data_IF_164981068839
#
_entry.id   IF_164981068839
#
_cell.length_a   1.000
_cell.length_b   1.000
_cell.length_c   1.000
_cell.angle_alpha   90.00
_cell.angle_beta   90.00
_cell.angle_gamma   90.00
#
_symmetry.space_group_name_H-M   'P 1'
#
loop_
_entity.id
_entity.type
_entity.pdbx_description
1 polymer ?
#
# COMPACT_ATOMS: atom_id res chain seq x y z
N UNK A 1 -12.66 -16.06 -49.22
CA UNK A 1 -11.72 -16.13 -48.37
C UNK A 1 -12.48 -16.11 -46.82
N UNK A 2 -12.34 -16.61 -46.41
CA UNK A 2 -13.38 -16.76 -45.08
C UNK A 2 -12.16 -17.46 -43.99
N UNK A 3 -12.31 -16.14 -43.07
CA UNK A 3 -12.00 -16.49 -42.05
C UNK A 3 -12.39 -17.46 -41.01
N UNK A 4 -11.44 -18.63 -41.15
CA UNK A 4 -11.67 -19.82 -39.95
C UNK A 4 -11.60 -19.67 -38.61
N UNK A 5 -13.04 -19.74 -38.28
CA UNK A 5 -13.49 -19.80 -36.81
C UNK A 5 -12.94 -21.15 -36.68
N UNK A 6 -12.55 -22.06 -35.66
CA UNK A 6 -12.38 -23.01 -35.55
C UNK A 6 -13.43 -23.63 -34.41
N UNK A 7 -14.70 -24.79 -34.32
CA UNK A 7 -15.17 -24.35 -33.19
C UNK A 7 -14.73 -25.56 -32.64
N UNK A 8 -15.14 -24.78 -31.41
CA UNK A 8 -15.14 -25.77 -29.77
C UNK A 8 -15.97 -27.00 -30.17
N UNK A 9 -15.09 -28.05 -29.98
CA UNK A 9 -15.65 -29.65 -29.59
C UNK A 9 -16.23 -29.37 -28.42
N UNK A 10 -18.17 -29.99 -28.06
CA UNK A 10 -18.42 -30.17 -27.11
C UNK A 10 -18.25 -31.92 -27.12
N UNK A 11 -17.32 -32.25 -26.24
CA UNK A 11 -17.46 -33.65 -25.16
C UNK A 11 -18.16 -34.06 -24.17
N UNK A 12 -19.15 -34.58 -24.55
CA UNK A 12 -20.08 -35.33 -23.06
C UNK A 12 -19.30 -36.01 -22.78
N UNK A 13 -19.07 -35.97 -21.20
CA UNK A 13 -18.53 -36.84 -20.36
C UNK A 13 -19.49 -38.35 -20.04
N UNK A 14 -19.58 -39.13 -20.13
CA UNK A 14 -20.27 -40.42 -20.11
C UNK A 14 -19.17 -41.57 -18.98
N UNK A 15 -19.74 -41.75 -17.84
CA UNK A 15 -18.97 -41.67 -16.50
C UNK A 15 -18.13 -43.09 -16.61
N UNK A 16 -17.53 -43.61 -14.92
CA UNK A 16 -16.79 -44.84 -14.83
C UNK A 16 -16.12 -44.59 -13.17
N UNK A 17 -16.29 -45.14 -12.60
CA UNK A 17 -15.98 -45.97 -11.02
C UNK A 17 -14.79 -46.24 -10.85
N UNK A 18 -14.25 -45.54 -9.60
CA UNK A 18 -13.62 -46.25 -8.47
C UNK A 18 -12.30 -47.09 -8.38
N UNK A 19 -11.02 -46.39 -7.57
CA UNK A 19 -10.18 -47.42 -7.09
C UNK A 19 -9.21 -46.22 -6.13
N UNK A 20 -9.24 -46.64 -4.74
CA UNK A 20 -8.20 -46.26 -3.92
C UNK A 20 -7.12 -47.22 -3.62
N UNK A 21 -5.85 -47.13 -2.92
CA UNK A 21 -4.60 -46.66 -3.41
C UNK A 21 -3.60 -47.90 -2.86
N UNK A 22 -2.54 -48.19 -3.15
CA UNK A 22 -1.08 -48.86 -2.23
C UNK A 22 0.01 -47.91 -2.40
N UNK A 23 -0.02 -47.94 -1.00
CA UNK A 23 1.71 -47.33 -0.95
C UNK A 23 3.21 -47.91 -1.10
N UNK A 24 4.34 -47.35 -1.43
CA UNK A 24 5.54 -48.07 -1.21
C UNK A 24 6.41 -47.06 -0.71
N UNK A 25 7.44 -46.92 0.20
CA UNK A 25 8.20 -45.99 0.50
C UNK A 25 9.79 -46.35 -0.26
N UNK A 26 10.56 -45.78 -0.46
CA UNK A 26 12.32 -46.01 -0.31
C UNK A 26 13.04 -44.25 -1.22
N UNK A 27 14.05 -44.28 -0.69
CA UNK A 27 14.31 -42.54 -0.82
C UNK A 27 15.61 -42.05 -1.23
N UNK A 28 15.62 -40.64 -1.52
CA UNK A 28 16.34 -39.95 -1.70
C UNK A 28 17.25 -39.74 -3.39
N UNK A 29 18.00 -38.31 -3.72
CA UNK A 29 17.93 -36.78 -3.06
C UNK A 29 17.43 -35.39 -3.76
N UNK A 30 17.17 -35.00 -2.62
CA UNK A 30 16.36 -33.59 -2.83
C UNK A 30 17.36 -32.54 -4.12
N UNK A 31 16.72 -32.26 -5.14
CA UNK A 31 16.98 -30.94 -5.86
C UNK A 31 15.18 -30.46 -5.73
N UNK A 32 15.23 -29.14 -5.19
CA UNK A 32 14.33 -28.03 -5.25
C UNK A 32 13.90 -27.69 -6.62
N UNK A 33 13.64 -28.83 -8.02
CA UNK A 33 13.09 -27.81 -8.98
C UNK A 33 11.55 -27.52 -8.89
N UNK A 34 11.82 -26.13 -8.28
CA UNK A 34 10.56 -25.04 -8.63
C UNK A 34 9.47 -25.32 -10.05
N UNK A 35 9.17 -26.86 -10.06
CA UNK A 35 8.05 -27.19 -11.20
C UNK A 35 6.71 -26.20 -10.99
N UNK A 36 6.64 -25.32 -11.57
CA UNK A 36 5.56 -24.73 -11.73
C UNK A 36 4.78 -25.63 -12.87
N UNK A 37 3.60 -27.12 -12.62
CA UNK A 37 3.19 -28.08 -13.15
C UNK A 37 2.03 -27.14 -13.69
N UNK A 38 1.96 -26.53 -14.66
CA UNK A 38 0.47 -26.03 -15.35
C UNK A 38 0.17 -27.14 -16.08
N UNK A 39 -0.67 -27.81 -15.56
CA UNK A 39 -1.77 -28.41 -16.14
C UNK A 39 -2.66 -27.78 -16.45
N UNK A 40 -2.33 -27.47 -18.13
CA UNK A 40 -3.32 -26.28 -19.10
C UNK A 40 -4.41 -26.95 -19.00
N UNK A 41 -6.01 -26.95 -18.89
CA UNK A 41 -6.88 -27.01 -19.71
C UNK A 41 -7.49 -26.00 -19.81
N UNK A 42 -7.22 -25.22 -21.13
CA UNK A 42 -7.27 -24.30 -21.73
C UNK A 42 -9.06 -23.58 -21.45
N UNK A 43 -9.80 -22.83 -20.57
CA UNK A 43 -10.86 -23.10 -20.70
C UNK A 43 -11.11 -21.58 -21.96
N UNK A 44 -12.25 -21.45 -22.11
CA UNK A 44 -12.99 -20.54 -23.14
C UNK A 44 -13.74 -19.56 -21.85
N UNK A 45 -13.48 -18.52 -21.91
CA UNK A 45 -14.08 -17.51 -21.08
C UNK A 45 -13.38 -16.36 -20.46
N UNK A 46 -14.28 -15.26 -19.92
CA UNK A 46 -13.20 -14.30 -19.28
C UNK A 46 -13.01 -14.64 -17.93
N UNK A 47 -11.30 -15.01 -17.64
CA UNK A 47 -11.52 -15.73 -16.27
C UNK A 47 -12.30 -14.38 -15.41
N UNK A 48 -12.62 -15.11 -13.95
CA UNK A 48 -13.01 -14.18 -12.61
C UNK A 48 -12.29 -14.37 -11.59
N UNK A 49 -10.86 -15.32 -11.85
CA UNK A 49 -10.35 -15.32 -10.60
C UNK A 49 -8.44 -14.80 -11.29
N UNK A 50 -7.94 -14.44 -10.69
CA UNK A 50 -6.44 -14.34 -10.95
C UNK A 50 -5.88 -15.01 -10.30
N UNK A 51 -4.69 -16.04 -10.28
CA UNK A 51 -3.50 -17.07 -9.92
C UNK A 51 -2.78 -15.79 -9.57
N UNK A 52 -2.20 -15.21 -8.05
CA UNK A 52 -1.70 -14.10 -7.55
C UNK A 52 -0.58 -15.37 -6.66
N UNK A 53 0.77 -14.32 -6.02
CA UNK A 53 1.25 -14.85 -4.94
C UNK A 53 0.97 -14.51 -4.03
N UNK A 54 0.60 -14.72 -2.91
CA UNK A 54 0.43 -14.06 -1.24
C UNK A 54 1.64 -14.91 -0.47
N UNK A 55 2.15 -14.17 0.03
CA UNK A 55 3.09 -13.71 1.42
C UNK A 55 2.19 -14.56 2.46
N UNK A 56 1.81 -15.81 3.19
CA UNK A 56 1.79 -16.51 4.43
C UNK A 56 2.36 -15.71 5.78
N UNK A 57 3.41 -16.24 5.79
CA UNK A 57 4.34 -15.52 7.21
C UNK A 57 5.22 -14.83 6.46
N UNK A 58 6.26 -14.41 8.28
CA UNK A 58 7.28 -13.75 8.51
C UNK A 58 8.24 -14.23 8.69
N UNK A 59 8.21 -15.19 7.14
CA UNK A 59 9.83 -16.16 7.32
C UNK A 59 9.72 -16.17 5.40
N UNK A 60 8.53 -16.01 4.59
CA UNK A 60 8.61 -15.48 3.17
C UNK A 60 8.17 -16.98 2.72
N UNK A 61 7.77 -17.59 3.61
CA UNK A 61 6.71 -18.43 2.38
C UNK A 61 5.53 -17.69 1.60
N UNK A 62 5.66 -18.35 0.63
CA UNK A 62 4.65 -17.87 -0.49
C UNK A 62 3.78 -18.91 -0.97
N UNK A 63 2.61 -18.66 -0.86
CA UNK A 63 1.49 -19.47 -1.48
C UNK A 63 1.29 -18.89 -2.53
N UNK A 64 0.37 -19.88 -3.55
CA UNK A 64 -0.49 -19.27 -5.03
C UNK A 64 -1.63 -19.70 -4.47
N UNK A 65 -2.54 -18.50 -4.84
CA UNK A 65 -3.50 -18.45 -4.54
C UNK A 65 -4.34 -18.02 -5.55
N UNK A 66 -5.61 -18.51 -5.91
CA UNK A 66 -6.47 -18.07 -6.90
C UNK A 66 -7.53 -17.30 -6.07
N UNK A 67 -7.57 -15.97 -6.59
CA UNK A 67 -8.42 -14.34 -6.27
C UNK A 67 -9.75 -14.32 -6.78
N UNK A 68 -10.38 -13.91 -6.45
CA UNK A 68 -11.65 -12.86 -7.11
C UNK A 68 -11.03 -11.72 -7.71
N UNK A 69 -11.41 -11.29 -8.64
CA UNK A 69 -10.71 -10.07 -9.11
C UNK A 69 -11.58 -9.29 -9.80
N UNK A 70 -11.76 -8.18 -10.09
CA UNK A 70 -12.84 -7.08 -10.43
C UNK A 70 -12.03 -6.51 -12.13
N UNK A 71 -10.58 -7.33 -12.39
CA UNK A 71 -9.84 -6.72 -13.52
C UNK A 71 -10.96 -7.33 -14.91
N UNK A 72 -11.01 -6.35 -15.55
CA UNK A 72 -11.72 -6.24 -16.56
C UNK A 72 -11.03 -6.58 -18.21
N UNK A 73 -9.90 -5.65 -18.36
CA UNK A 73 -9.03 -6.21 -19.01
C UNK A 73 -7.83 -6.51 -18.21
N UNK A 74 -7.35 -8.33 -19.07
CA UNK A 74 -5.92 -8.72 -17.57
C UNK A 74 -4.80 -8.79 -18.65
N UNK A 75 -4.97 -7.84 -19.97
CA UNK A 75 -3.51 -8.00 -21.21
C UNK A 75 -3.41 -6.37 -20.59
N UNK A 76 -4.22 -5.73 -20.95
CA UNK A 76 -3.91 -4.09 -19.77
C UNK A 76 -3.91 -3.72 -18.35
N UNK A 77 -4.27 -5.43 -17.84
CA UNK A 77 -4.27 -4.82 -16.22
C UNK A 77 -5.07 -3.60 -15.99
N UNK A 78 -6.37 -4.22 -16.23
CA UNK A 78 -7.27 -2.82 -15.92
C UNK A 78 -8.63 -3.40 -15.37
N UNK A 79 -9.24 -2.45 -14.39
CA UNK A 79 -10.41 -2.65 -14.00
C UNK A 79 -10.79 -1.79 -13.34
N UNK A 80 -11.67 -1.50 -11.85
CA UNK A 80 -12.52 -0.32 -11.50
C UNK A 80 -11.65 -0.24 -10.35
N UNK A 81 -10.59 -0.60 -10.02
CA UNK A 81 -9.82 0.20 -8.56
C UNK A 81 -8.53 0.51 -9.18
N UNK A 82 -8.33 -0.13 -10.53
CA UNK A 82 -6.56 0.33 -10.23
C UNK A 82 -6.64 0.50 -12.68
N UNK A 83 -5.66 0.97 -13.13
CA UNK A 83 -5.11 1.19 -14.61
C UNK A 83 -3.42 0.85 -14.18
N UNK A 84 -2.97 -0.08 -14.81
CA UNK A 84 -1.50 -0.12 -14.83
C UNK A 84 -1.03 0.42 -16.04
N UNK A 85 0.47 1.29 -16.18
CA UNK A 85 0.79 2.31 -17.50
C UNK A 85 1.96 2.05 -17.27
N UNK A 86 2.76 1.52 -18.27
CA UNK A 86 4.20 1.31 -18.79
C UNK A 86 4.59 2.73 -19.68
N UNK A 87 6.19 2.38 -20.11
CA UNK A 87 6.99 3.65 -21.03
C UNK A 87 6.51 4.98 -20.57
N UNK A 88 6.15 4.99 -19.12
CA UNK A 88 5.49 6.13 -18.34
C UNK A 88 7.08 7.01 -18.25
N UNK A 89 7.30 8.09 -18.31
CA UNK A 89 8.40 9.05 -17.87
C UNK A 89 7.68 10.19 -16.95
N UNK A 90 8.27 10.38 -15.92
CA UNK A 90 7.96 11.35 -14.49
C UNK A 90 9.10 12.18 -13.96
N UNK A 91 8.30 13.30 -14.43
CA UNK A 91 9.78 14.85 -14.22
C UNK A 91 9.24 15.41 -12.59
N UNK A 92 10.29 14.74 -12.23
CA UNK A 92 10.20 14.81 -10.47
C UNK A 92 11.21 16.26 -10.21
N UNK A 93 10.79 17.54 -10.35
CA UNK A 93 11.62 18.86 -9.72
C UNK A 93 11.03 19.37 -8.80
N UNK A 94 11.95 18.85 -7.42
CA UNK A 94 11.53 19.52 -6.17
C UNK A 94 11.75 21.57 -6.57
N UNK A 95 12.82 21.72 -7.12
CA UNK A 95 12.50 22.76 -7.47
C UNK A 95 11.48 23.84 -8.41
N UNK A 96 10.37 23.30 -8.72
CA UNK A 96 9.71 23.60 -9.88
C UNK A 96 7.74 23.15 -8.92
N UNK A 97 7.13 24.23 -7.95
CA UNK A 97 6.21 23.74 -7.49
C UNK A 97 4.92 23.15 -8.38
N UNK A 98 3.96 22.32 -7.69
CA UNK A 98 2.96 21.75 -8.54
C UNK A 98 1.94 22.61 -9.11
N UNK A 99 2.30 24.62 -8.33
CA UNK A 99 1.52 25.69 -8.58
C UNK A 99 2.45 25.85 -10.24
N UNK A 100 3.55 25.75 -10.17
CA UNK A 100 4.45 26.12 -11.71
C UNK A 100 4.02 25.81 -12.79
N UNK A 101 3.74 24.36 -12.18
CA UNK A 101 3.50 23.12 -13.76
C UNK A 101 2.26 23.57 -13.93
N UNK A 102 1.30 23.80 -13.38
CA UNK A 102 -0.29 23.86 -13.81
C UNK A 102 -1.20 23.39 -13.13
N UNK A 103 -0.46 22.60 -12.26
CA UNK A 103 -1.85 22.04 -11.38
C UNK A 103 -2.32 20.61 -12.19
N UNK A 104 -1.82 20.02 -13.13
CA UNK A 104 -2.93 19.17 -13.76
C UNK A 104 -1.65 17.70 -14.05
N UNK A 105 -2.71 16.58 -13.44
CA UNK A 105 -1.98 15.43 -13.76
C UNK A 105 -1.05 15.41 -14.92
N UNK A 106 -1.85 15.64 -16.36
CA UNK A 106 -0.95 16.00 -17.67
C UNK A 106 0.46 16.08 -18.03
N UNK A 107 0.82 16.99 -16.61
CA UNK A 107 1.91 18.49 -16.53
C UNK A 107 3.15 17.29 -15.47
N UNK A 108 3.16 16.67 -15.01
CA UNK A 108 3.71 15.20 -14.28
C UNK A 108 4.12 14.08 -14.97
N UNK A 109 3.29 13.75 -15.86
CA UNK A 109 3.53 12.37 -16.72
C UNK A 109 3.20 12.42 -18.12
N UNK A 110 4.19 11.64 -18.64
CA UNK A 110 4.47 11.51 -20.14
C UNK A 110 4.75 10.67 -20.96
N UNK A 111 3.81 10.29 -21.90
CA UNK A 111 3.69 9.08 -23.27
C UNK A 111 3.61 7.62 -21.95
N UNK A 112 2.16 7.77 -21.14
CA UNK A 112 1.50 6.89 -20.40
C UNK A 112 0.99 5.46 -21.69
N UNK A 113 1.40 4.30 -21.56
CA UNK A 113 0.71 3.20 -22.39
C UNK A 113 0.24 2.32 -21.70
N UNK A 114 -0.75 1.24 -22.02
CA UNK A 114 -1.61 0.83 -21.14
C UNK A 114 -0.05 -0.45 -20.71
N UNK A 115 -0.12 -1.41 -19.84
CA UNK A 115 0.80 -2.42 -19.86
C UNK A 115 0.48 -3.92 -20.57
N UNK A 116 1.14 -4.58 -21.23
CA UNK A 116 1.05 -6.11 -21.69
C UNK A 116 1.36 -7.03 -21.30
N UNK A 117 0.56 -7.46 -20.39
CA UNK A 117 0.44 -9.08 -19.51
C UNK A 117 0.37 -10.37 -20.49
N UNK A 118 0.87 -11.46 -20.57
CA UNK A 118 1.15 -12.25 -20.78
C UNK A 118 0.50 -13.21 -19.66
N UNK A 119 -0.85 -13.81 -20.11
CA UNK A 119 -1.39 -15.14 -19.78
C UNK A 119 -1.99 -15.79 -20.41
N UNK A 120 -2.65 -17.12 -19.26
CA UNK A 120 -2.98 -17.94 -20.48
C UNK A 120 -4.57 -18.52 -19.01
N UNK A 121 -6.00 -19.22 -19.62
CA UNK A 121 -6.56 -19.44 -18.98
C UNK A 121 -6.41 -20.80 -18.78
N UNK A 122 -6.72 -21.31 -17.16
CA UNK A 122 -6.74 -22.38 -16.67
C UNK A 122 -8.09 -22.31 -16.36
N UNK A 123 -9.15 -23.39 -16.60
CA UNK A 123 -10.92 -23.09 -15.92
C UNK A 123 -11.14 -21.38 -16.36
N UNK A 124 -11.15 -21.12 -14.99
CA UNK A 124 -12.16 -19.43 -14.65
C UNK A 124 -10.99 -18.71 -14.26
N UNK A 125 -9.43 -19.10 -14.17
CA UNK A 125 -8.45 -18.85 -13.72
C UNK A 125 -7.29 -17.71 -14.42
N UNK A 126 -7.38 -16.77 -14.59
CA UNK A 126 -5.73 -16.07 -15.62
C UNK A 126 -4.81 -16.54 -14.60
N UNK A 127 -3.79 -16.75 -15.15
CA UNK A 127 -2.28 -17.27 -14.86
C UNK A 127 -0.65 -16.35 -15.66
N UNK A 128 -0.69 -15.83 -14.90
CA UNK A 128 0.42 -15.12 -15.92
C UNK A 128 1.45 -16.16 -16.33
N UNK A 129 2.13 -15.77 -17.37
CA UNK A 129 3.17 -17.14 -17.91
C UNK A 129 4.59 -16.36 -17.62
N UNK A 130 4.96 -15.45 -17.61
CA UNK A 130 5.89 -14.56 -17.00
C UNK A 130 6.43 -13.57 -15.44
N UNK A 131 7.37 -13.20 -15.67
CA UNK A 131 7.51 -12.98 -13.94
C UNK A 131 6.69 -11.61 -14.09
N UNK A 132 7.04 -10.83 -14.87
CA UNK A 132 6.66 -9.19 -15.13
C UNK A 132 5.05 -9.15 -15.00
N UNK A 133 3.93 -9.79 -15.78
CA UNK A 133 2.98 -10.49 -15.84
C UNK A 133 2.50 -10.85 -14.38
N UNK A 134 2.92 -11.50 -13.62
CA UNK A 134 2.78 -12.15 -12.67
C UNK A 134 2.70 -10.79 -11.18
N UNK A 135 3.75 -10.00 -11.81
CA UNK A 135 4.16 -9.11 -11.13
C UNK A 135 2.84 -8.05 -10.90
N UNK A 136 2.39 -7.63 -12.03
CA UNK A 136 1.43 -6.59 -12.51
C UNK A 136 0.00 -6.87 -12.10
N UNK A 137 -0.02 -8.23 -12.20
CA UNK A 137 -1.14 -8.87 -11.70
C UNK A 137 -1.58 -9.36 -10.53
N UNK A 138 -0.33 -9.17 -9.56
CA UNK A 138 -0.30 -9.55 -8.37
C UNK A 138 -0.44 -8.06 -7.48
N UNK A 139 -0.27 -7.13 -8.14
CA UNK A 139 -0.12 -5.23 -7.61
C UNK A 139 -1.58 -5.35 -7.85
N UNK A 140 -1.84 -5.36 -8.81
CA UNK A 140 -3.45 -5.03 -9.33
C UNK A 140 -4.44 -5.61 -8.06
N UNK A 141 -4.34 -7.18 -7.53
CA UNK A 141 -5.02 -7.79 -6.85
C UNK A 141 -4.98 -7.03 -5.33
N UNK A 142 -3.57 -6.94 -4.53
CA UNK A 142 -3.32 -6.47 -3.47
C UNK A 142 -4.01 -4.93 -3.46
N UNK A 143 -4.33 -3.93 -4.49
CA UNK A 143 -5.08 -2.82 -4.32
C UNK A 143 -6.11 -3.05 -4.41
N UNK A 144 -6.63 -4.05 -5.42
CA UNK A 144 -8.37 -4.20 -5.39
C UNK A 144 -8.68 -5.18 -3.74
N UNK A 145 -7.91 -5.49 -2.89
CA UNK A 145 -7.88 -5.97 -1.59
C UNK A 145 -7.91 -4.72 -0.46
N UNK A 146 -6.87 -3.78 -0.99
CA UNK A 146 -6.67 -2.78 0.12
C UNK A 146 -8.13 -1.84 -0.07
N UNK A 147 -8.81 -1.44 -1.40
CA UNK A 147 -9.75 -0.84 -1.69
C UNK A 147 -11.19 -1.51 -1.25
N UNK A 148 -10.83 -2.86 -1.33
CA UNK A 148 -12.32 -3.61 -0.65
C UNK A 148 -12.38 -3.40 0.92
N UNK A 149 -10.88 -3.36 1.60
CA UNK A 149 -10.66 -2.98 2.65
C UNK A 149 -11.56 -1.33 3.40
N UNK A 150 -11.08 -0.14 2.60
CA UNK A 150 -11.41 0.71 2.90
C UNK A 150 -12.46 1.18 2.71
N UNK A 151 -13.33 0.53 1.21
CA UNK A 151 -15.17 0.21 1.00
C UNK A 151 -15.79 -0.12 2.13
N UNK A 152 -15.33 -1.30 2.67
CA UNK A 152 -15.96 -1.52 4.03
C UNK A 152 -15.77 -0.87 5.33
N UNK A 153 -14.83 0.17 5.62
CA UNK A 153 -15.23 1.51 6.29
C UNK A 153 -15.82 2.95 5.96
N UNK A 154 -16.31 2.30 4.70
CA UNK A 154 -17.34 3.46 4.30
C UNK A 154 -16.47 4.63 3.52
N UNK A 155 -15.18 4.18 3.21
CA UNK A 155 -14.39 5.46 2.66
C UNK A 155 -14.22 5.00 1.20
N UNK A 156 -14.67 6.23 0.28
CA UNK A 156 -15.01 5.86 -0.55
C UNK A 156 -13.47 5.87 -1.83
N UNK A 157 -13.01 4.61 -2.50
CA UNK A 157 -11.68 4.79 -2.63
C UNK A 157 -11.34 4.94 -4.09
N UNK A 158 -12.35 5.22 -4.85
CA UNK A 158 -12.17 6.05 -6.09
C UNK A 158 -13.42 6.21 -7.18
N UNK A 159 -13.32 6.84 -7.70
CA UNK A 159 -14.51 7.29 -8.71
C UNK A 159 -14.16 6.76 -10.42
N UNK A 160 -12.80 6.67 -10.25
CA UNK A 160 -12.28 6.56 -11.92
C UNK A 160 -11.26 5.42 -11.49
N UNK A 161 -10.51 4.39 -12.34
CA UNK A 161 -9.85 3.44 -12.05
C UNK A 161 -8.44 4.42 -11.89
N UNK A 162 -7.71 3.99 -10.52
CA UNK A 162 -6.42 5.20 -10.05
C UNK A 162 -5.48 4.56 -10.92
N UNK A 163 -4.59 5.32 -11.61
CA UNK A 163 -3.31 5.02 -12.03
C UNK A 163 -2.13 4.19 -11.86
N UNK A 164 -1.30 3.29 -12.09
CA UNK A 164 -0.46 2.67 -11.64
C UNK A 164 0.67 2.57 -12.42
N UNK A 165 1.57 3.36 -12.29
CA UNK A 165 3.17 3.57 -13.39
C UNK A 165 3.57 2.59 -12.61
N UNK A 166 3.76 1.76 -13.57
CA UNK A 166 5.30 0.73 -12.82
C UNK A 166 6.22 0.72 -14.23
N UNK A 167 7.09 0.12 -13.40
CA UNK A 167 8.77 0.34 -13.67
C UNK A 167 8.79 2.01 -14.79
N UNK A 168 8.62 3.22 -13.91
CA UNK A 168 8.54 4.54 -14.73
C UNK A 168 9.88 4.55 -14.76
N UNK A 169 10.67 5.75 -15.67
CA UNK A 169 11.59 6.49 -16.10
C UNK A 169 11.25 7.77 -15.28
N UNK A 170 11.90 7.81 -14.05
CA UNK A 170 12.17 8.90 -13.30
C UNK A 170 13.03 10.26 -13.77
N UNK A 171 12.39 11.37 -14.27
CA UNK A 171 13.91 12.21 -14.51
C UNK A 171 13.55 13.56 -13.03
N UNK A 172 14.82 12.88 -12.54
CA UNK A 172 14.59 13.82 -10.89
C UNK A 172 15.93 14.78 -11.48
N UNK A 173 15.19 15.96 -11.14
CA UNK A 173 16.13 17.60 -11.06
C UNK A 173 17.30 17.38 -10.43
N UNK A 174 17.04 16.95 -9.26
CA UNK A 174 18.22 16.61 -7.80
C UNK A 174 18.93 15.49 -8.06
N UNK A 175 19.75 15.08 -8.54
CA UNK A 175 20.10 13.67 -8.03
C UNK A 175 20.15 13.31 -6.83
N UNK A 176 19.50 11.89 -6.21
CA UNK A 176 19.86 11.42 -5.14
C UNK A 176 18.54 11.92 -4.26
N UNK A 177 18.06 12.67 -4.74
CA UNK A 177 16.76 13.36 -3.75
C UNK A 177 15.38 12.67 -3.89
N UNK A 178 15.61 11.54 -4.58
CA UNK A 178 14.23 10.70 -4.96
C UNK A 178 15.29 9.08 -5.87
N UNK A 179 14.45 8.15 -4.51
CA UNK A 179 14.75 6.48 -4.89
C UNK A 179 14.33 6.57 -6.54
N UNK A 180 14.75 6.27 -6.92
CA UNK A 180 14.64 5.46 -8.69
C UNK A 180 14.30 4.16 -8.82
N UNK A 181 14.57 3.17 -8.00
CA UNK A 181 14.60 1.65 -7.91
C UNK A 181 14.10 1.28 -6.48
N UNK A 182 14.12 0.21 -6.11
CA UNK A 182 13.78 -0.37 -4.92
C UNK A 182 12.60 0.70 -4.15
N UNK A 183 11.75 0.88 -4.63
CA UNK A 183 10.81 1.69 -4.20
C UNK A 183 9.30 1.02 -4.61
N UNK A 184 8.55 1.53 -3.89
CA UNK A 184 6.72 2.32 -4.24
C UNK A 184 6.17 3.37 -3.33
N UNK A 185 5.43 4.15 -4.19
CA UNK A 185 4.49 5.03 -3.43
C UNK A 185 3.54 5.74 -3.98
N UNK A 186 2.94 6.04 -3.25
CA UNK A 186 1.53 6.88 -3.49
C UNK A 186 2.13 8.72 -4.12
N UNK A 187 1.77 9.50 -5.59
CA UNK A 187 1.96 10.31 -5.85
C UNK A 187 1.17 11.41 -5.67
N UNK A 188 1.38 12.05 -4.99
CA UNK A 188 -0.58 12.86 -4.79
C UNK A 188 -0.35 13.70 -5.81
N UNK A 189 0.55 14.26 -6.33
CA UNK A 189 0.82 15.25 -7.82
C UNK A 189 -0.43 14.89 -8.73
N UNK A 190 -0.13 13.52 -9.41
CA UNK A 190 -0.50 12.77 -10.55
C UNK A 190 -2.08 11.93 -9.62
N UNK A 191 -2.29 12.17 -8.73
CA UNK A 191 -3.19 10.73 -7.92
C UNK A 191 -2.91 9.58 -8.61
N UNK A 192 -1.81 8.95 -8.28
CA UNK A 192 -1.60 7.62 -8.92
C UNK A 192 -0.24 6.63 -8.01
N UNK A 193 -0.32 5.73 -8.18
CA UNK A 193 1.01 4.42 -7.46
C UNK A 193 2.05 4.57 -8.88
N UNK A 194 3.17 4.63 -8.12
CA UNK A 194 4.37 4.36 -8.78
C UNK A 194 4.91 2.75 -8.16
N UNK A 195 5.12 2.19 -8.95
CA UNK A 195 6.05 1.20 -8.65
C UNK A 195 7.38 1.14 -9.47
N UNK A 196 8.41 1.10 -8.64
CA UNK A 196 9.77 1.11 -9.22
C UNK A 196 10.22 -0.02 -9.62
N UNK A 197 11.25 -0.55 -10.09
CA UNK A 197 11.60 -2.05 -10.16
C UNK A 197 12.92 -2.03 -8.75
N UNK A 198 12.65 -3.34 -8.44
CA UNK A 198 14.01 -3.66 -7.81
C UNK A 198 15.43 -3.93 -8.26
N UNK A 199 16.32 -3.00 -7.66
CA UNK A 199 17.31 -3.55 -8.45
C UNK A 199 18.88 -4.42 -7.83
N UNK A 200 18.21 -3.57 -6.29
CA UNK A 200 18.89 -3.81 -4.95
C UNK A 200 18.79 -4.39 -4.63
N UNK A 201 17.64 -4.45 -4.05
CA UNK A 201 16.60 -5.36 -3.31
C UNK A 201 16.92 -6.65 -3.76
N UNK A 202 17.20 -8.27 -3.16
CA UNK A 202 17.53 -9.07 -3.82
C UNK A 202 15.51 -10.10 -3.00
N UNK A 203 14.73 -9.27 -2.72
CA UNK A 203 13.54 -9.50 -1.55
C UNK A 203 12.30 -10.34 -2.32
N UNK A 204 11.30 -9.77 -1.70
CA UNK A 204 9.95 -9.95 -2.46
C UNK A 204 9.77 -8.73 -2.99
N UNK A 205 9.50 -8.72 -4.33
CA UNK A 205 9.04 -6.92 -4.82
C UNK A 205 7.88 -6.60 -4.23
N UNK A 206 8.15 -4.98 -4.60
CA UNK A 206 7.17 -4.35 -3.84
C UNK A 206 5.68 -4.62 -4.14
N UNK A 207 5.48 -4.73 -5.66
CA UNK A 207 4.26 -4.43 -6.47
C UNK A 207 3.18 -6.55 -5.82
N UNK A 208 4.35 -6.88 -5.08
CA UNK A 208 4.17 -8.59 -4.75
C UNK A 208 3.50 -8.31 -3.40
N UNK A 209 4.08 -7.21 -2.67
CA UNK A 209 4.01 -7.29 -1.30
C UNK A 209 2.46 -6.63 -0.61
N UNK A 210 1.46 -7.46 -0.55
CA UNK A 210 0.48 -7.29 -0.25
C UNK A 210 -0.27 -6.11 1.17
N UNK A 211 1.19 -5.85 2.05
CA UNK A 211 1.21 -4.68 3.18
C UNK A 211 1.77 -3.09 2.36
N UNK A 212 2.68 -3.42 1.33
CA UNK A 212 3.19 -2.57 0.84
C UNK A 212 2.17 -1.76 -0.13
N UNK A 213 1.27 -2.44 -0.96
CA UNK A 213 0.30 -1.73 -1.74
C UNK A 213 -0.52 -1.29 -0.78
N UNK A 214 -0.61 -1.83 0.37
CA UNK A 214 -1.79 -1.49 0.90
C UNK A 214 -1.44 -0.43 1.72
N UNK A 215 -0.38 0.28 2.06
CA UNK A 215 0.52 1.54 2.87
C UNK A 215 0.39 2.46 1.72
N UNK A 216 0.92 2.18 0.37
CA UNK A 216 0.39 3.36 -0.78
C UNK A 216 -1.13 3.55 -0.69
N UNK A 217 -1.94 2.76 -0.30
CA UNK A 217 -3.44 3.21 -0.72
C UNK A 217 -3.60 3.85 0.44
N UNK A 218 -3.18 3.35 1.34
CA UNK A 218 -3.45 4.41 2.38
C UNK A 218 -3.42 5.69 2.67
N UNK A 219 -1.65 6.13 2.01
CA UNK A 219 -1.50 7.33 1.90
C UNK A 219 -2.52 8.44 0.53
N UNK A 220 -3.23 7.50 0.33
CA UNK A 220 -3.84 8.11 -0.39
C UNK A 220 -5.21 8.20 0.05
N UNK A 221 -5.57 7.41 1.24
CA UNK A 221 -6.96 7.27 1.99
C UNK A 221 -6.79 8.66 2.63
N UNK A 222 -5.38 9.12 3.11
CA UNK A 222 -4.71 10.19 4.19
C UNK A 222 -5.05 11.50 3.89
N UNK A 223 -4.63 11.55 2.17
CA UNK A 223 -4.49 12.50 1.88
C UNK A 223 -5.95 12.83 1.24
N UNK A 224 -6.49 12.19 0.82
CA UNK A 224 -8.13 12.38 0.91
C UNK A 224 -9.09 12.77 1.98
N UNK A 225 -8.80 12.32 3.06
CA UNK A 225 -9.63 12.48 4.28
C UNK A 225 -8.79 13.53 5.37
N UNK A 226 -7.87 13.31 5.20
CA UNK A 226 -6.93 14.29 6.34
C UNK A 226 -6.71 15.87 5.53
N UNK A 227 -6.39 15.77 4.21
CA UNK A 227 -6.49 17.01 3.57
C UNK A 227 -7.78 17.75 2.73
N UNK A 228 -8.73 16.70 3.01
CA UNK A 228 -10.28 16.99 2.50
C UNK A 228 -10.66 17.01 0.86
N UNK A 229 -8.99 16.54 0.49
CA UNK A 229 -8.80 16.11 -0.84
C UNK A 229 -8.65 17.82 -1.41
N UNK A 230 -7.61 17.99 -0.94
CA UNK A 230 -7.32 19.45 -1.43
C UNK A 230 -6.58 19.29 -2.77
N UNK A 231 -6.56 20.23 -3.47
CA UNK A 231 -5.59 20.37 -4.89
C UNK A 231 -4.05 20.33 -3.82
N UNK A 232 -3.45 19.83 -4.49
CA UNK A 232 -1.56 19.34 -4.11
C UNK A 232 -1.07 21.16 -4.16
N UNK A 233 -1.34 20.97 -5.19
CA UNK A 233 -0.61 23.43 -5.23
C UNK A 233 -1.50 24.09 -4.23
N UNK A 234 -2.09 23.50 -3.75
CA UNK A 234 -2.56 24.47 -2.59
C UNK A 234 -1.64 24.18 -1.15
N UNK A 235 -1.59 22.86 -0.73
CA UNK A 235 -1.36 22.55 0.26
C UNK A 235 0.50 22.92 -0.18
N UNK A 236 0.81 22.89 -1.14
CA UNK A 236 2.51 23.70 -1.17
C UNK A 236 2.50 24.92 -0.88
N UNK A 237 1.63 25.99 -1.38
CA UNK A 237 0.92 27.14 -0.46
C UNK A 237 1.17 27.05 0.86
N UNK A 238 0.85 26.47 1.51
CA UNK A 238 0.62 26.31 2.73
C UNK A 238 2.09 25.93 3.72
N UNK A 239 2.74 24.74 2.62
CA UNK A 239 4.23 24.38 2.76
C UNK A 239 5.40 25.76 3.13
N UNK A 240 5.07 26.59 2.02
CA UNK A 240 5.50 27.88 2.08
C UNK A 240 5.91 28.81 3.17
N UNK A 241 4.83 28.65 4.22
CA UNK A 241 4.10 29.90 4.68
C UNK A 241 5.37 29.60 6.05
N UNK A 242 5.79 30.28 6.92
CA UNK A 242 6.59 30.13 8.22
C UNK A 242 5.79 29.24 9.18
N UNK A 243 6.86 28.35 9.75
CA UNK A 243 6.68 27.43 10.52
C UNK A 243 5.99 26.01 9.93
N UNK A 244 5.51 26.16 8.86
CA UNK A 244 4.57 25.30 8.18
C UNK A 244 5.59 23.71 7.45
N UNK A 245 7.15 23.93 7.22
CA UNK A 245 8.09 23.20 7.80
C UNK A 245 7.83 21.71 8.72
N UNK A 246 8.02 22.48 9.82
CA UNK A 246 7.75 21.54 10.92
C UNK A 246 6.48 20.83 11.02
N UNK A 247 5.28 21.51 10.84
CA UNK A 247 3.73 20.97 10.40
C UNK A 247 4.02 20.14 9.84
N UNK A 248 4.46 20.18 8.10
CA UNK A 248 4.29 19.17 7.59
C UNK A 248 5.20 17.93 7.70
N UNK A 249 6.35 17.93 8.38
CA UNK A 249 7.69 16.97 8.58
C UNK A 249 6.74 16.26 9.82
N UNK A 250 5.91 17.08 10.74
CA UNK A 250 5.15 16.19 11.53
C UNK A 250 3.95 15.34 10.98
N UNK A 251 3.19 15.99 10.38
CA UNK A 251 2.19 15.07 9.08
C UNK A 251 2.69 14.01 8.35
N UNK A 252 3.88 14.04 8.07
CA UNK A 252 4.59 13.13 7.33
C UNK A 252 4.79 12.21 8.04
N UNK A 253 5.30 12.09 8.95
CA UNK A 253 5.30 11.30 10.08
C UNK A 253 4.05 10.50 10.40
N UNK A 254 3.32 11.55 10.95
CA UNK A 254 1.82 10.99 10.80
C UNK A 254 1.42 10.46 9.84
N UNK A 255 1.25 10.25 8.40
CA UNK A 255 0.86 9.82 7.41
C UNK A 255 2.36 8.37 7.50
N UNK A 256 2.86 8.36 7.44
CA UNK A 256 3.62 6.93 7.11
C UNK A 256 3.23 6.26 8.27
N UNK A 257 3.03 6.43 10.04
CA UNK A 257 2.46 5.71 10.71
C UNK A 257 1.07 4.89 10.24
N UNK A 258 0.20 5.88 9.43
CA UNK A 258 -1.26 5.20 9.40
C UNK A 258 -1.21 4.51 8.17
N UNK A 259 -0.19 5.07 7.55
CA UNK A 259 0.13 3.68 6.30
C UNK A 259 0.47 2.57 6.53
N UNK A 260 1.41 2.58 7.83
CA UNK A 260 2.29 1.34 8.14
C UNK A 260 0.79 0.41 8.95
N UNK A 261 0.34 1.55 9.84
CA UNK A 261 -0.81 0.56 10.40
C UNK A 261 -2.08 -0.51 9.73
N UNK A 262 -2.38 0.90 8.09
CA UNK A 262 -3.24 0.62 6.91
C UNK A 262 -2.62 -0.63 6.48
N UNK A 263 -1.05 -0.86 6.30
CA UNK A 263 -0.50 -1.74 5.71
C UNK A 263 -0.44 -3.21 6.36
N UNK A 264 -0.19 -3.13 7.81
CA UNK A 264 -0.18 -4.11 8.56
C UNK A 264 -1.47 -5.14 8.93
N UNK A 265 -2.39 -4.12 8.65
CA UNK A 265 -3.89 -4.15 9.32
C UNK A 265 -4.52 -5.47 8.26
N UNK A 266 -4.66 -4.57 6.63
CA UNK A 266 -4.64 -5.58 5.63
C UNK A 266 -3.99 -6.96 4.93
N UNK A 267 -2.53 -6.82 5.05
CA UNK A 267 -1.88 -7.38 5.22
C UNK A 267 -1.71 -8.98 6.49
N UNK A 268 -2.38 -8.42 7.14
CA UNK A 268 -2.74 -9.43 8.67
C UNK A 268 -1.39 -9.85 9.32
N UNK A 269 -0.18 -8.53 9.33
CA UNK A 269 0.74 -9.02 9.35
C UNK A 269 1.42 -7.26 9.72
N UNK A 270 2.16 -7.50 11.13
CA UNK A 270 2.81 -6.46 11.99
C UNK A 270 4.17 -5.76 11.41
N UNK A 271 4.76 -7.00 10.59
CA UNK A 271 5.86 -7.15 10.32
C UNK A 271 6.24 -7.17 8.93
N UNK A 272 4.79 -6.89 7.77
CA UNK A 272 4.45 -6.78 6.21
C UNK A 272 6.09 -6.16 5.51
N UNK A 273 6.88 -5.56 6.07
CA UNK A 273 7.92 -5.06 5.47
C UNK A 273 8.73 -5.69 5.29
N UNK A 274 9.69 -6.81 6.15
CA UNK A 274 10.50 -8.06 6.21
C UNK A 274 10.76 -8.62 5.02
N UNK A 275 9.45 -9.10 4.07
CA UNK A 275 9.53 -9.91 3.13
C UNK A 275 10.36 -9.16 2.01
N UNK A 276 10.28 -8.02 1.71
CA UNK A 276 10.47 -6.92 0.93
C UNK A 276 11.93 -5.73 0.81
N UNK A 277 12.32 -5.89 2.12
CA UNK A 277 13.62 -4.85 2.97
C UNK A 277 14.98 -5.81 3.89
N UNK A 278 15.77 -5.06 4.01
CA UNK A 278 16.89 -5.59 5.10
C UNK A 278 15.83 -5.32 6.41
N UNK A 279 16.83 -6.43 7.11
CA UNK A 279 16.57 -6.45 8.34
C UNK A 279 16.52 -5.40 9.12
N UNK A 280 17.30 -4.48 9.13
CA UNK A 280 17.53 -3.24 9.92
C UNK A 280 16.52 -2.16 9.40
N UNK A 281 15.76 -2.23 8.17
CA UNK A 281 14.98 -1.12 8.00
C UNK A 281 13.75 -1.99 8.29
N UNK A 282 13.37 -3.09 8.37
CA UNK A 282 12.12 -3.65 8.47
C UNK A 282 11.78 -3.87 10.47
N UNK A 283 13.06 -3.98 11.06
CA UNK A 283 12.78 -4.27 12.34
C UNK A 283 12.72 -2.48 13.00
N UNK A 284 13.19 -1.83 12.03
CA UNK A 284 12.86 -0.19 12.41
C UNK A 284 11.68 0.13 11.93
N UNK A 285 10.89 -0.82 11.70
CA UNK A 285 9.48 -0.54 11.31
C UNK A 285 8.32 -1.45 12.00
N UNK A 286 8.46 -2.49 12.61
CA UNK A 286 7.91 -3.05 12.95
C UNK A 286 6.46 -2.45 13.82
N UNK A 287 5.18 -2.91 14.27
CA UNK A 287 4.00 -2.76 15.00
C UNK A 287 4.02 -4.06 16.05
N UNK A 288 4.84 -4.89 16.29
CA UNK A 288 4.20 -5.79 17.20
C UNK A 288 5.11 -5.76 18.64
N UNK A 289 5.35 -4.31 18.57
CA UNK A 289 6.25 -4.12 19.85
C UNK A 289 6.23 -2.76 20.09
N UNK A 290 6.31 -2.39 21.54
CA UNK A 290 6.25 -0.61 22.00
C UNK A 290 7.68 0.02 21.80
N UNK A 291 7.19 0.88 21.12
CA UNK A 291 8.14 2.23 20.66
C UNK A 291 7.99 3.55 21.27
N UNK A 292 9.01 4.32 21.81
CA UNK A 292 8.58 5.28 22.52
C UNK A 292 9.25 6.55 21.20
N UNK A 293 7.98 7.76 21.30
CA UNK A 293 8.62 8.91 21.12
C UNK A 293 9.17 9.76 21.02
N UNK A 294 10.97 9.85 20.47
CA UNK A 294 11.83 10.77 21.10
C UNK A 294 11.22 12.15 21.05
N UNK A 295 11.49 12.81 22.23
CA UNK A 295 11.25 13.96 22.68
C UNK A 295 12.20 14.73 21.50
N UNK A 296 13.32 14.59 20.29
CA UNK A 296 13.77 14.93 19.33
C UNK A 296 12.72 15.20 18.65
N UNK A 297 11.37 14.47 18.07
CA UNK A 297 11.12 14.00 17.04
C UNK A 297 9.43 15.57 16.91
N UNK A 298 8.92 15.83 18.56
CA UNK A 298 8.11 16.34 18.57
C UNK A 298 8.03 17.93 18.04
N UNK A 299 8.60 18.35 17.90
CA UNK A 299 9.35 19.91 17.31
C UNK A 299 8.99 19.81 15.75
N UNK A 300 9.29 18.55 15.05
CA UNK A 300 9.34 18.65 13.60
C UNK A 300 10.80 18.92 12.87
N UNK A 301 11.52 19.77 13.48
CA UNK A 301 12.87 20.56 13.08
C UNK A 301 13.92 19.83 12.94
N UNK A 302 14.36 18.79 13.60
CA UNK A 302 15.51 17.90 13.35
C UNK A 302 15.26 17.40 12.04
N UNK A 303 16.57 17.58 11.48
CA UNK A 303 16.78 17.43 10.46
C UNK A 303 17.57 15.90 10.60
N UNK A 304 17.70 14.99 9.36
CA UNK A 304 18.77 13.53 9.50
C UNK A 304 20.02 13.92 9.33
N UNK A 305 21.32 13.15 9.17
CA UNK A 305 22.47 13.62 8.76
C UNK A 305 22.72 14.58 7.48
N UNK A 306 21.32 14.62 6.54
CA UNK A 306 22.05 14.99 5.56
C UNK A 306 21.19 16.34 5.25
N UNK A 307 20.23 17.04 6.58
CA UNK A 307 19.51 18.28 6.34
C UNK A 307 18.11 17.53 6.64
N UNK A 308 17.55 16.72 5.98
CA UNK A 308 16.22 15.93 5.83
C UNK A 308 15.66 15.32 7.02
N UNK A 309 14.09 15.49 7.36
CA UNK A 309 13.79 15.06 8.63
C UNK A 309 13.16 13.83 7.82
N UNK A 310 13.31 12.43 8.38
CA UNK A 310 12.97 11.22 8.01
C UNK A 310 11.45 11.01 8.63
N UNK A 311 10.61 10.87 7.91
CA UNK A 311 9.03 10.69 8.94
C UNK A 311 8.83 9.02 9.23
N UNK A 312 9.98 7.93 9.12
CA UNK A 312 9.69 6.84 9.16
C UNK A 312 9.64 6.69 10.46
N UNK A 313 10.87 6.93 11.25
CA UNK A 313 10.99 6.49 12.74
C UNK A 313 9.73 7.32 13.69
N UNK A 314 9.63 8.56 13.67
CA UNK A 314 8.32 8.66 14.18
C UNK A 314 6.94 8.22 14.00
N UNK A 315 6.71 7.38 12.37
CA UNK A 315 5.29 6.96 11.93
C UNK A 315 5.25 6.07 12.69
N UNK A 316 6.82 5.32 12.97
CA UNK A 316 6.53 3.78 13.61
C UNK A 316 6.15 3.94 14.67
N UNK A 317 6.45 4.81 15.72
CA UNK A 317 5.69 5.16 17.05
C UNK A 317 4.19 5.16 16.97
N UNK A 318 3.62 6.11 15.74
CA UNK A 318 2.24 6.13 15.84
C UNK A 318 1.55 4.53 15.32
N UNK A 319 2.42 4.07 14.10
CA UNK A 319 1.38 2.90 13.72
C UNK A 319 1.97 1.73 14.96
N UNK A 320 3.13 1.42 15.59
CA UNK A 320 3.45 0.17 16.66
C UNK A 320 2.05 0.99 17.56
N UNK A 321 1.72 2.04 18.14
CA UNK A 321 0.64 2.67 19.72
C UNK A 321 -0.46 2.15 18.85
N UNK A 322 -1.29 2.48 17.62
CA UNK A 322 -2.73 2.03 16.99
C UNK A 322 -2.64 0.64 16.38
N UNK A 323 -1.67 -0.41 16.08
CA UNK A 323 -1.39 -1.95 16.12
C UNK A 323 -1.72 -1.84 17.75
N UNK A 324 -0.59 -1.46 18.58
CA UNK A 324 -1.39 -2.08 20.39
C UNK A 324 -2.75 -1.66 20.82
N UNK A 325 -3.42 -0.42 20.05
CA UNK A 325 -4.60 -0.52 20.51
C UNK A 325 -5.42 -1.20 20.11
N UNK A 326 -5.34 -1.85 19.15
CA UNK A 326 -6.05 -2.73 18.05
C UNK A 326 -6.05 -4.28 18.50
N UNK A 327 -4.95 -4.35 19.22
CA UNK A 327 -4.61 -5.86 19.71
C UNK A 327 -5.72 -5.83 20.83
N UNK A 328 -5.93 -4.75 21.59
CA UNK A 328 -6.77 -4.38 23.17
C UNK A 328 -8.31 -4.11 22.97
N UNK A 329 -8.32 -4.07 21.81
CA UNK A 329 -10.18 -3.27 20.64
C UNK A 329 -9.87 -4.41 19.38
N UNK A 330 -9.96 -4.01 18.39
CA UNK A 330 -9.95 -4.82 17.37
C UNK A 330 -9.78 -4.05 16.03
N UNK A 331 -8.96 -4.41 14.97
CA UNK A 331 -8.78 -3.83 13.76
C UNK A 331 -9.89 -2.84 13.12
N UNK A 332 -10.92 -3.13 13.00
CA UNK A 332 -12.01 -2.13 12.49
C UNK A 332 -12.63 -1.49 13.01
N UNK A 333 -12.65 -1.30 14.57
CA UNK A 333 -12.71 -0.67 15.56
C UNK A 333 -12.04 0.70 15.43
N UNK A 334 -10.27 0.39 15.45
CA UNK A 334 -9.62 1.64 15.63
C UNK A 334 -9.68 1.93 13.71
N UNK A 335 -9.56 1.00 13.24
CA UNK A 335 -9.52 1.51 11.41
C UNK A 335 -10.87 2.62 11.53
N UNK A 336 -11.99 2.65 12.27
CA UNK A 336 -13.04 3.40 11.98
C UNK A 336 -12.98 4.81 13.09
N UNK A 337 -12.33 4.62 13.97
CA UNK A 337 -11.88 5.70 14.87
C UNK A 337 -10.83 6.67 13.90
N UNK A 338 -9.24 6.24 13.43
CA UNK A 338 -8.61 6.42 12.43
C UNK A 338 -9.24 7.52 11.56
N UNK A 339 -10.25 6.86 10.40
CA UNK A 339 -10.53 7.53 9.75
C UNK A 339 -11.50 8.99 10.49
N UNK A 340 -12.25 8.94 11.30
CA UNK A 340 -12.99 9.65 11.81
C UNK A 340 -12.06 10.57 12.10
N UNK A 341 -10.85 10.53 13.17
CA UNK A 341 -9.57 11.61 13.51
C UNK A 341 -9.66 12.01 12.36
N UNK A 342 -9.33 11.46 11.23
CA UNK A 342 -8.55 12.51 10.00
C UNK A 342 -9.52 13.57 9.18
N UNK A 343 -10.51 13.26 9.28
CA UNK A 343 -11.64 13.94 8.63
C UNK A 343 -12.09 15.32 9.93
N UNK A 344 -12.01 14.93 11.28
CA UNK A 344 -12.05 15.90 12.39
C UNK A 344 -11.13 17.09 11.95
N UNK A 345 -9.54 16.20 12.17
CA UNK A 345 -8.21 17.34 11.85
C UNK A 345 -8.64 18.17 10.07
N UNK A 346 -9.20 17.61 9.12
CA UNK A 346 -9.04 18.16 7.77
C UNK A 346 -9.28 19.81 8.05
N UNK A 347 -10.55 20.65 8.79
CA UNK A 347 -10.61 21.63 8.88
C UNK A 347 -9.48 22.08 9.43
N UNK A 348 -9.36 22.27 10.58
CA UNK A 348 -7.82 23.02 10.83
C UNK A 348 -6.32 22.23 9.80
N UNK A 349 -6.12 21.68 9.35
CA UNK A 349 -5.13 21.75 8.18
C UNK A 349 -5.78 22.73 7.55
N UNK A 350 -6.59 22.18 6.56
CA UNK A 350 -6.99 23.80 5.15
C UNK A 350 -6.76 24.72 5.92
N UNK A 351 -7.57 25.33 7.28
CA UNK A 351 -7.67 26.51 7.54
C UNK A 351 -6.52 27.33 8.17
N UNK A 352 -5.77 26.25 9.13
CA UNK A 352 -4.45 27.21 9.52
C UNK A 352 -2.89 26.14 8.78
N UNK A 353 -3.09 24.88 8.97
CA UNK A 353 -2.14 23.94 8.51
C UNK A 353 -0.83 23.89 9.78
N UNK A 354 -1.86 24.04 10.19
CA UNK A 354 -1.71 23.59 11.96
C UNK A 354 -1.10 22.71 12.50
N UNK A 355 -0.35 21.72 13.07
CA UNK A 355 -0.69 20.55 13.22
C UNK A 355 0.65 20.26 14.59
N UNK A 356 0.59 19.32 15.67
CA UNK A 356 1.02 18.81 16.98
C UNK A 356 1.24 17.35 16.76
N UNK A 357 2.23 16.74 17.16
CA UNK A 357 2.46 15.31 17.05
C UNK A 357 1.72 14.73 18.53
N UNK A 358 1.08 13.92 18.19
CA UNK A 358 -0.24 13.36 18.80
C UNK A 358 -1.43 14.23 18.41
N UNK A 359 -1.92 14.84 17.97
CA UNK A 359 -3.17 15.17 17.04
C UNK A 359 -3.87 14.41 17.01
N UNK A 360 -3.24 13.34 15.81
CA UNK A 360 -4.17 12.63 15.10
C UNK A 360 -4.69 11.41 16.71
N UNK A 361 -3.83 11.21 17.08
CA UNK A 361 -4.23 9.72 18.38
C UNK A 361 -5.45 10.31 19.46
N UNK A 362 -4.98 11.75 19.59
CA UNK A 362 -5.51 11.85 20.80
C UNK A 362 -7.56 12.49 20.15
N UNK A 363 -7.28 12.63 18.41
CA UNK A 363 -8.56 12.15 17.95
C UNK A 363 -9.43 10.88 17.57
N UNK A 364 -8.59 10.33 17.48
CA UNK A 364 -8.52 8.62 17.88
C UNK A 364 -8.84 7.99 19.26
N UNK A 365 -8.41 8.57 20.29
CA UNK A 365 -9.07 8.52 21.36
C UNK A 365 -10.56 8.52 21.63
N UNK A 366 -10.79 10.10 20.94
CA UNK A 366 -11.96 10.84 20.99
C UNK A 366 -13.20 9.94 20.25
N UNK A 367 -12.76 9.51 19.26
CA UNK A 367 -13.54 8.55 18.13
C UNK A 367 -13.87 7.04 18.85
N UNK A 368 -12.91 6.68 19.60
CA UNK A 368 -12.98 4.84 19.99
C UNK A 368 -14.47 4.83 20.94
N UNK A 369 -14.98 4.08 20.59
CA UNK A 369 -15.90 3.64 22.11
C UNK A 369 -15.48 3.79 23.61
N UNK A 370 -16.28 4.52 24.13
CA UNK A 370 -15.60 4.54 25.62
C UNK A 370 -15.19 3.69 26.67
N UNK A 371 -15.77 2.73 26.45
CA UNK A 371 -15.09 1.07 27.06
C UNK A 371 -13.54 0.91 26.81
N UNK A 372 -13.17 1.62 25.51
CA UNK A 372 -11.67 1.27 25.01
C UNK A 372 -10.52 2.66 25.36
N UNK A 373 -11.52 3.91 25.71
CA UNK A 373 -10.33 5.09 25.60
C UNK A 373 -9.29 4.85 26.75
N UNK A 374 -9.52 4.23 27.94
CA UNK A 374 -8.78 4.54 29.00
C UNK A 374 -7.81 3.42 28.10
N UNK A 375 -7.91 1.96 27.73
CA UNK A 375 -7.11 1.02 27.40
C UNK A 375 -6.01 1.81 26.42
N UNK A 376 -6.60 2.70 25.36
CA UNK A 376 -5.72 3.46 24.18
C UNK A 376 -4.98 4.66 25.18
N UNK A 377 -5.43 5.11 26.00
CA UNK A 377 -4.74 6.17 26.73
C UNK A 377 -3.37 5.61 27.57
N UNK A 378 -3.55 4.38 27.88
CA UNK A 378 -2.28 3.80 28.63
C UNK A 378 -1.35 3.42 27.84
N UNK A 379 -1.97 3.03 26.58
CA UNK A 379 -0.85 2.70 25.46
C UNK A 379 -0.23 4.23 24.82
N UNK A 380 -1.04 5.39 24.78
CA UNK A 380 -0.30 6.79 24.39
C UNK A 380 0.58 7.09 25.14
N UNK A 381 -0.04 6.66 26.78
CA UNK A 381 1.17 7.22 27.36
C UNK A 381 2.41 6.94 27.39
N UNK A 382 2.31 5.83 27.11
CA UNK A 382 3.65 5.09 27.41
C UNK A 382 4.46 5.49 25.82
N UNK A 383 3.96 4.94 24.67
CA UNK A 383 4.41 5.87 23.79
C UNK A 383 4.91 6.57 23.10
N UNK A 384 4.33 7.50 23.75
CA UNK A 384 4.12 9.27 23.40
C UNK A 384 4.18 9.97 24.70
N UNK A 385 5.49 9.57 25.38
CA UNK A 385 5.71 10.19 27.16
C UNK A 385 6.02 11.76 26.53
N UNK A 386 6.84 12.15 25.43
CA UNK A 386 7.44 13.06 24.49
C UNK A 386 6.04 13.73 24.41
N UNK A 387 5.02 13.60 24.32
CA UNK A 387 3.50 14.58 23.54
C UNK A 387 2.95 14.30 24.65
N UNK A 388 2.79 13.58 25.89
CA UNK A 388 1.90 13.05 26.45
C UNK A 388 1.06 14.67 27.30
N UNK A 389 1.58 15.16 27.65
CA UNK A 389 0.90 16.28 28.06
C UNK A 389 -0.05 17.50 27.72
N UNK A 390 0.10 17.19 26.17
CA UNK A 390 -1.02 17.50 24.74
C UNK A 390 -1.98 16.48 25.21
N UNK A 391 -1.45 14.88 24.89
CA UNK A 391 -2.83 13.94 24.84
C UNK A 391 -3.56 13.65 26.20
N UNK A 392 -3.13 13.70 26.95
CA UNK A 392 -3.94 13.67 28.40
C UNK A 392 -5.17 14.59 28.46
N UNK A 393 -5.01 15.35 27.83
CA UNK A 393 -6.63 15.84 27.54
C UNK A 393 -7.67 15.73 27.27
N UNK A 394 -7.24 14.65 26.29
CA UNK A 394 -8.25 13.92 25.58
C UNK A 394 -8.55 12.44 26.09
N UNK A 395 -7.91 11.98 27.34
CA UNK A 395 -8.03 10.99 28.40
C UNK A 395 -9.04 11.31 29.31
N UNK A 396 -9.83 10.09 29.61
CA UNK A 396 -10.81 9.72 30.54
C UNK A 396 -10.32 10.03 32.32
#
# INVERSE_FOLDING_TARGET
MSSGHLPCLQHNLYGGAIGQPRAILSPMPFKPLLGLLVGTVAGCGNPSLVRILVQMDTVGHIEVLDVSTNIDDFTEVRGAVAQLWSDVEIEIDATITAVDRGGSRESFVSHPRAVSANWVVDGDVAIATDFESLSMLTAYAHLEAAAMFFNALHVATTSEPTPVYFHPTLAVAVPDSYPTSDNATYFPEADGFIILPMLTYREVPFAMNRGVLAHEMAHRIFYYEFFAGELFATLEQHRMTPGAKSNWQRIRATDEGVADFFGAAIAHDPQFLSPSVPDDVANARRLDRTRILDPAWVAGDEPTANGEYLPYLPGAVVAAALWQIAQLTDVETVSLALIAAQRDLAAQIRDTFTYRFGELEAAVVENLPANHRTAACTVLSQSHTAAWAYLASSCP
#
